data_IF_588511177566
#
_entry.id   IF_588511177566
#
_cell.length_a   1.000
_cell.length_b   1.000
_cell.length_c   1.000
_cell.angle_alpha   90.00
_cell.angle_beta   90.00
_cell.angle_gamma   90.00
#
_symmetry.space_group_name_H-M   'P 1'
#
loop_
_entity.id
_entity.type
_entity.pdbx_description
1 polymer ?
#
# COMPACT_ATOMS: atom_id res chain seq x y z
N UNK A 1 -1.72 0.39 31.09
CA UNK A 1 -0.20 0.09 31.21
C UNK A 1 0.56 0.99 30.52
N UNK A 2 1.66 2.18 30.45
CA UNK A 2 2.63 2.48 29.79
C UNK A 2 3.06 1.84 28.69
N UNK A 3 3.06 1.66 27.39
CA UNK A 3 2.98 1.04 25.92
C UNK A 3 4.93 0.47 26.20
N UNK A 4 5.09 -0.91 26.06
CA UNK A 4 6.57 -0.63 25.96
C UNK A 4 7.05 -0.14 25.10
N UNK A 5 8.03 0.84 24.88
CA UNK A 5 8.85 1.81 23.96
C UNK A 5 10.00 0.81 23.69
N UNK A 6 10.62 1.46 22.44
CA UNK A 6 11.63 1.25 21.64
C UNK A 6 12.74 1.08 22.56
N UNK A 7 13.48 0.12 22.48
CA UNK A 7 14.81 0.38 23.08
C UNK A 7 15.92 0.37 22.53
N UNK A 8 17.14 1.10 23.20
CA UNK A 8 18.17 1.47 22.33
C UNK A 8 18.56 0.39 21.32
N UNK A 9 18.41 -0.55 20.79
CA UNK A 9 18.70 -1.44 19.91
C UNK A 9 18.12 -1.52 18.71
N UNK A 10 16.86 -1.25 19.32
CA UNK A 10 15.69 -1.21 18.06
C UNK A 10 16.00 0.09 17.12
N UNK A 11 16.73 1.32 17.65
CA UNK A 11 16.97 2.69 17.09
C UNK A 11 18.20 2.37 16.69
N UNK A 12 19.17 1.44 16.90
CA UNK A 12 20.43 1.12 16.50
C UNK A 12 20.26 -0.16 14.86
N UNK A 13 19.50 -0.86 15.16
CA UNK A 13 18.95 -1.71 13.97
C UNK A 13 18.28 -0.92 13.05
N UNK A 14 17.29 -0.12 13.25
CA UNK A 14 16.15 0.76 12.47
C UNK A 14 17.70 1.38 11.73
N UNK A 15 18.39 2.71 12.23
CA UNK A 15 19.35 3.47 11.73
C UNK A 15 20.33 2.94 10.67
N UNK A 16 20.90 1.69 11.41
CA UNK A 16 21.75 1.00 10.82
C UNK A 16 21.29 0.61 9.10
N UNK A 17 20.13 0.24 9.53
CA UNK A 17 19.55 -0.11 7.81
C UNK A 17 19.00 0.60 7.42
N UNK A 18 18.70 1.86 7.90
CA UNK A 18 17.95 2.89 6.94
C UNK A 18 19.56 3.69 6.12
N UNK A 19 20.80 3.51 6.87
CA UNK A 19 21.85 4.08 6.31
C UNK A 19 22.63 3.62 5.45
N UNK A 20 22.31 1.86 5.19
CA UNK A 20 23.22 0.91 4.45
C UNK A 20 21.98 1.08 3.29
N UNK A 21 20.93 1.26 3.65
CA UNK A 21 19.96 1.66 2.21
C UNK A 21 20.24 2.81 1.74
N UNK A 22 20.64 3.61 2.06
CA UNK A 22 20.90 5.09 1.92
C UNK A 22 22.33 5.10 0.96
N UNK A 23 23.60 4.41 1.44
CA UNK A 23 24.76 3.98 1.35
C UNK A 23 24.66 3.07 0.10
N UNK A 24 24.33 1.92 -0.01
CA UNK A 24 23.50 1.01 -1.15
C UNK A 24 23.53 2.40 -2.55
N UNK A 25 22.75 2.81 -2.04
CA UNK A 25 21.96 3.92 -3.14
C UNK A 25 23.06 4.83 -3.64
N UNK A 26 23.74 5.99 -2.17
CA UNK A 26 24.83 6.57 -2.98
C UNK A 26 26.30 6.08 -3.98
N UNK A 27 26.42 4.58 -3.30
CA UNK A 27 27.82 3.60 -3.36
C UNK A 27 26.92 2.98 -5.35
N UNK A 28 26.05 2.98 -5.47
CA UNK A 28 25.82 2.37 -7.28
C UNK A 28 25.63 3.77 -7.84
N UNK A 29 24.99 5.25 -7.26
CA UNK A 29 25.36 6.04 -7.79
C UNK A 29 26.73 6.64 -8.29
N UNK A 30 27.81 7.06 -7.25
CA UNK A 30 29.05 7.22 -7.29
C UNK A 30 29.75 5.92 -8.55
N UNK A 31 29.72 4.42 -8.18
CA UNK A 31 29.94 3.59 -9.29
C UNK A 31 29.92 3.78 -10.71
N UNK A 32 28.36 4.08 -11.34
CA UNK A 32 27.50 4.61 -11.88
C UNK A 32 28.27 6.03 -12.90
N UNK A 33 29.09 6.87 -12.03
CA UNK A 33 29.16 7.87 -12.78
C UNK A 33 31.06 7.79 -13.45
N UNK A 34 31.22 6.35 -13.03
CA UNK A 34 32.43 5.68 -13.99
C UNK A 34 32.47 4.98 -15.18
N UNK A 35 30.66 4.88 -15.48
CA UNK A 35 30.47 3.68 -16.75
C UNK A 35 29.53 4.49 -17.63
N UNK A 36 29.82 4.04 -19.08
CA UNK A 36 29.35 5.45 -19.69
C UNK A 36 27.46 4.65 -20.04
N UNK A 37 26.93 6.03 -20.07
CA UNK A 37 25.47 5.86 -19.56
C UNK A 37 24.25 5.13 -20.38
N UNK A 38 25.20 4.63 -21.79
CA UNK A 38 23.58 4.05 -22.57
C UNK A 38 23.30 2.73 -22.26
N UNK A 39 23.55 1.87 -21.25
CA UNK A 39 23.00 0.50 -21.04
C UNK A 39 22.04 0.72 -19.96
N UNK A 40 22.06 2.24 -19.01
CA UNK A 40 21.32 1.86 -18.12
C UNK A 40 19.47 2.64 -18.68
N UNK A 41 19.76 3.65 -19.56
CA UNK A 41 18.76 4.51 -20.30
C UNK A 41 17.78 3.32 -20.69
N UNK A 42 18.00 2.06 -21.66
CA UNK A 42 17.35 1.40 -22.18
C UNK A 42 17.50 0.19 -21.77
N UNK A 43 16.61 -0.14 -20.49
CA UNK A 43 16.75 -1.90 -20.66
C UNK A 43 15.79 -2.30 -21.69
N UNK A 44 17.05 -3.04 -22.60
CA UNK A 44 15.96 -3.41 -23.99
C UNK A 44 15.59 -4.05 -24.24
N UNK A 45 14.19 -4.47 -23.29
CA UNK A 45 13.41 -5.49 -23.03
C UNK A 45 13.84 -6.89 -22.71
N UNK A 46 15.37 -6.61 -21.81
CA UNK A 46 15.91 -7.61 -21.73
C UNK A 46 15.81 -8.21 -20.28
N UNK A 47 14.78 -8.17 -19.49
CA UNK A 47 14.24 -8.67 -18.25
C UNK A 47 13.73 -9.76 -18.36
N UNK A 48 13.93 -10.86 -17.21
CA UNK A 48 13.54 -11.89 -17.08
C UNK A 48 12.10 -11.63 -16.14
N UNK A 49 10.72 -12.49 -16.48
CA UNK A 49 10.02 -11.99 -16.16
C UNK A 49 9.59 -12.01 -14.40
N UNK A 50 10.26 -13.17 -13.90
CA UNK A 50 10.15 -13.61 -12.38
C UNK A 50 10.91 -12.05 -11.64
N UNK A 51 11.48 -11.59 -11.42
CA UNK A 51 12.27 -10.38 -11.20
C UNK A 51 11.47 -9.17 -11.18
N UNK A 52 10.93 -8.86 -12.14
CA UNK A 52 9.86 -8.10 -12.69
C UNK A 52 8.54 -8.04 -11.64
N UNK A 53 8.06 -9.52 -11.87
CA UNK A 53 6.95 -9.88 -11.02
C UNK A 53 7.29 -9.48 -9.33
N UNK A 54 8.12 -9.86 -8.74
CA UNK A 54 8.43 -9.63 -7.43
C UNK A 54 8.75 -8.11 -7.06
N UNK A 55 9.37 -7.56 -8.01
CA UNK A 55 9.42 -6.22 -7.36
C UNK A 55 7.70 -5.73 -7.81
N UNK A 56 7.04 -5.95 -8.82
CA UNK A 56 5.81 -5.10 -8.64
C UNK A 56 4.90 -5.46 -7.73
N UNK A 57 5.28 -6.93 -7.32
CA UNK A 57 4.64 -7.19 -5.94
C UNK A 57 5.20 -6.56 -4.28
N UNK A 58 6.44 -6.47 -4.42
CA UNK A 58 7.21 -5.57 -3.44
C UNK A 58 6.48 -3.86 -3.27
N UNK A 59 6.08 -3.57 -4.62
CA UNK A 59 5.30 -1.94 -4.66
C UNK A 59 4.29 -1.99 -4.42
N UNK A 60 3.34 -3.16 -4.49
CA UNK A 60 1.85 -3.32 -4.09
C UNK A 60 1.51 -3.49 -2.59
N UNK A 61 3.13 -4.01 -2.23
CA UNK A 61 2.62 -4.39 -0.03
C UNK A 61 3.78 -3.05 0.03
N UNK A 62 2.69 -2.26 0.29
CA UNK A 62 3.30 -0.89 1.15
C UNK A 62 3.00 -1.15 2.45
N UNK A 63 3.80 0.47 3.19
CA UNK A 63 3.58 0.79 4.45
C UNK A 63 1.73 0.81 5.36
N UNK A 64 0.95 1.78 3.87
CA UNK A 64 -0.37 1.48 4.03
C UNK A 64 -1.15 0.10 4.53
N UNK A 65 -0.65 -0.71 3.11
CA UNK A 65 -1.11 -1.87 3.25
C UNK A 65 -1.03 -2.93 4.62
N UNK A 66 0.15 -2.33 5.17
CA UNK A 66 0.70 -3.20 6.58
C UNK A 66 0.56 -2.81 8.07
N UNK A 67 0.44 -1.18 7.93
CA UNK A 67 -0.08 -0.46 9.18
C UNK A 67 -1.37 -0.04 8.98
N UNK A 68 -2.43 0.39 8.18
CA UNK A 68 -3.44 0.87 7.91
C UNK A 68 -4.61 -0.25 7.76
N UNK A 69 -4.57 -0.69 7.06
CA UNK A 69 -5.59 -2.09 6.32
C UNK A 69 -5.76 -2.87 7.73
N UNK A 70 -4.73 -3.40 8.45
CA UNK A 70 -5.41 -4.45 9.66
C UNK A 70 -6.05 -3.52 10.58
N UNK A 71 -5.50 -2.20 10.62
CA UNK A 71 -6.19 -1.43 11.59
C UNK A 71 -7.41 -1.16 11.37
N UNK A 72 -8.23 -0.52 10.19
CA UNK A 72 -9.04 -0.50 9.46
C UNK A 72 -10.41 -1.90 9.67
N UNK A 73 -9.57 -3.16 9.42
CA UNK A 73 -10.30 -4.13 9.49
C UNK A 73 -10.98 -4.19 11.28
N UNK A 74 -10.02 -4.33 12.50
CA UNK A 74 -9.98 -3.77 13.68
C UNK A 74 -11.48 -2.77 13.57
N UNK A 75 -11.34 -1.65 13.09
CA UNK A 75 -12.66 -1.00 13.57
C UNK A 75 -13.69 -1.47 12.59
N UNK A 76 -13.72 -1.94 11.24
CA UNK A 76 -14.93 -2.15 10.24
C UNK A 76 -15.20 -3.70 10.07
N UNK A 77 -14.43 -4.49 10.94
CA UNK A 77 -14.82 -6.46 10.53
C UNK A 77 -13.88 -6.49 9.07
N UNK A 78 -14.49 -7.47 9.09
CA UNK A 78 -13.66 -8.47 7.60
C UNK A 78 -14.02 -8.39 6.42
N UNK A 79 -14.98 -8.00 6.01
CA UNK A 79 -15.41 -7.43 4.20
C UNK A 79 -14.56 -7.21 3.53
N UNK A 80 -13.08 -6.39 3.71
CA UNK A 80 -12.33 -5.86 3.20
C UNK A 80 -11.56 -7.35 2.72
N UNK A 81 -12.04 -8.47 3.02
CA UNK A 81 -11.36 -9.45 1.97
C UNK A 81 -11.77 -9.95 0.67
N UNK A 82 -13.06 -9.47 0.81
CA UNK A 82 -13.45 -9.47 -0.90
C UNK A 82 -12.85 -8.62 -1.82
N UNK A 83 -12.32 -7.90 -1.42
CA UNK A 83 -11.16 -6.73 -2.27
C UNK A 83 -10.19 -7.89 -2.63
N UNK A 84 -9.59 -9.19 -2.57
CA UNK A 84 -8.86 -10.14 -2.83
C UNK A 84 -9.16 -10.67 -4.44
N UNK A 85 -11.05 -10.52 -4.59
CA UNK A 85 -11.52 -11.09 -5.82
C UNK A 85 -11.42 -10.09 -6.50
N UNK A 86 -11.64 -8.72 -6.08
CA UNK A 86 -11.45 -7.27 -7.02
C UNK A 86 -10.11 -7.08 -7.31
N UNK A 87 -8.73 -7.28 -6.35
CA UNK A 87 -7.45 -7.53 -7.06
C UNK A 87 -7.06 -8.67 -7.86
N UNK A 88 -7.91 -9.56 -8.27
CA UNK A 88 -7.55 -10.61 -8.76
C UNK A 88 -8.67 -10.63 -10.27
N UNK A 89 -9.65 -9.85 -10.25
CA UNK A 89 -10.04 -9.04 -11.37
C UNK A 89 -9.23 -8.17 -11.97
N UNK A 90 -8.81 -7.34 -11.27
CA UNK A 90 -7.82 -5.82 -11.88
C UNK A 90 -6.77 -6.71 -12.56
N UNK A 91 -5.93 -7.55 -12.07
CA UNK A 91 -4.91 -8.11 -12.61
C UNK A 91 -5.15 -8.80 -14.10
N UNK A 92 -5.99 -9.46 -13.77
CA UNK A 92 -6.79 -10.28 -15.20
C UNK A 92 -6.83 -10.11 -16.44
N UNK A 93 -7.67 -8.50 -15.97
CA UNK A 93 -8.16 -7.33 -17.05
C UNK A 93 -6.68 -6.78 -17.76
N UNK A 94 -5.61 -6.21 -16.55
CA UNK A 94 -4.17 -6.00 -17.11
C UNK A 94 -3.59 -6.59 -18.10
N UNK A 95 -3.65 -8.02 -17.57
CA UNK A 95 -3.08 -9.12 -18.32
C UNK A 95 -3.26 -9.69 -19.51
N UNK A 96 -4.76 -9.24 -19.62
CA UNK A 96 -5.40 -10.36 -20.93
C UNK A 96 -5.69 -9.00 -21.52
N UNK A 97 -6.50 -7.55 -21.24
CA UNK A 97 -6.87 -6.65 -22.04
C UNK A 97 -6.08 -5.44 -22.59
N UNK A 98 -4.89 -4.91 -21.48
CA UNK A 98 -4.15 -4.00 -21.60
C UNK A 98 -2.79 -4.44 -22.30
N UNK A 99 -2.51 -5.13 -21.37
CA UNK A 99 -0.93 -5.74 -21.89
C UNK A 99 -0.59 -5.91 -23.25
N UNK A 100 -1.78 -6.28 -24.31
CA UNK A 100 -1.50 -6.43 -25.75
C UNK A 100 -1.33 -4.95 -26.20
N UNK A 101 -1.89 -4.01 -25.96
CA UNK A 101 -1.77 -2.79 -26.28
C UNK A 101 -0.86 -2.07 -25.99
N UNK A 102 0.06 -2.56 -25.04
CA UNK A 102 1.29 -1.73 -24.46
C UNK A 102 2.35 -2.21 -25.65
N UNK A 103 2.31 -3.28 -25.37
CA UNK A 103 3.34 -4.46 -26.60
C UNK A 103 3.32 -3.76 -27.65
N UNK A 104 1.79 -3.53 -28.20
CA UNK A 104 1.85 -3.01 -30.02
C UNK A 104 2.13 -1.68 -29.92
N UNK A 105 2.40 -0.65 -28.81
CA UNK A 105 2.35 0.52 -29.14
C UNK A 105 3.67 1.25 -28.94
N UNK A 106 5.01 -0.40 -28.90
CA UNK A 106 6.22 0.11 -28.85
C UNK A 106 6.64 1.25 -27.90
N UNK A 107 6.04 1.17 -26.52
CA UNK A 107 6.41 2.21 -25.55
C UNK A 107 7.82 1.52 -25.05
N UNK A 108 9.10 2.34 -25.06
CA UNK A 108 10.05 2.38 -24.93
C UNK A 108 10.23 3.43 -23.40
N UNK A 109 10.60 2.11 -22.58
CA UNK A 109 10.55 2.97 -21.50
C UNK A 109 12.06 4.14 -21.19
N UNK A 110 11.77 5.35 -20.79
CA UNK A 110 12.58 6.35 -20.67
C UNK A 110 13.47 6.09 -20.12
N UNK A 111 13.53 5.18 -18.24
CA UNK A 111 14.47 5.87 -17.45
C UNK A 111 14.44 4.18 -16.54
N UNK A 112 15.21 3.04 -16.58
CA UNK A 112 14.94 1.74 -16.24
C UNK A 112 16.02 1.38 -15.58
N UNK A 113 16.88 2.62 -15.69
CA UNK A 113 18.52 2.26 -14.80
C UNK A 113 18.09 2.15 -13.16
N UNK A 114 18.51 0.91 -12.88
CA UNK A 114 18.67 0.56 -10.92
C UNK A 114 17.57 -0.26 -10.78
N UNK A 115 16.91 -0.72 -11.50
CA UNK A 115 15.61 -1.97 -11.29
C UNK A 115 16.24 -3.14 -10.52
N UNK A 116 17.72 -3.66 -10.82
CA UNK A 116 18.08 -4.79 -10.26
C UNK A 116 18.55 -4.73 -8.77
N UNK A 117 18.91 -3.41 -8.44
CA UNK A 117 19.38 -3.47 -7.41
C UNK A 117 18.32 -3.00 -6.34
N UNK A 118 17.06 -2.12 -6.57
CA UNK A 118 15.91 -1.82 -5.81
C UNK A 118 15.35 -3.17 -6.02
N UNK A 119 15.28 -4.21 -6.98
CA UNK A 119 14.32 -5.43 -6.52
C UNK A 119 14.57 -6.68 -5.89
N UNK A 120 16.02 -6.34 -5.23
CA UNK A 120 16.66 -6.95 -3.92
C UNK A 120 16.44 -7.02 -2.79
N UNK A 121 16.45 -5.47 -2.35
CA UNK A 121 15.78 -4.68 -1.21
C UNK A 121 14.14 -4.86 -0.95
N UNK A 122 13.87 -5.02 -2.30
CA UNK A 122 12.13 -5.20 -2.26
C UNK A 122 11.87 -6.63 -1.91
N UNK A 123 12.84 -7.71 -2.30
CA UNK A 123 11.99 -9.26 -1.85
C UNK A 123 12.40 -8.87 -0.36
N UNK A 124 13.15 -8.65 0.28
CA UNK A 124 14.07 -8.83 1.67
C UNK A 124 12.72 -8.22 2.58
N UNK A 125 12.21 -7.10 2.29
CA UNK A 125 11.14 -6.20 3.06
C UNK A 125 10.14 -7.00 2.85
N UNK A 126 9.60 -7.30 1.42
CA UNK A 126 8.08 -8.59 1.59
C UNK A 126 8.15 -9.44 3.03
N UNK A 127 9.72 -10.22 2.67
CA UNK A 127 10.05 -10.94 3.47
C UNK A 127 9.42 -10.75 5.02
N UNK A 128 9.97 -9.56 5.71
CA UNK A 128 9.69 -9.28 6.73
C UNK A 128 8.73 -8.96 7.22
N UNK A 129 8.35 -8.26 5.96
CA UNK A 129 6.44 -7.55 5.95
C UNK A 129 5.72 -9.07 6.73
N UNK A 130 5.55 -10.03 5.72
CA UNK A 130 5.34 -11.50 5.45
C UNK A 130 5.52 -12.12 7.36
N UNK A 131 6.88 -12.20 7.32
CA UNK A 131 6.98 -12.66 8.55
C UNK A 131 6.14 -11.83 9.85
N UNK A 132 5.98 -10.59 10.11
CA UNK A 132 5.32 -9.71 10.82
C UNK A 132 3.42 -9.97 11.19
N UNK A 133 3.10 -10.11 9.90
CA UNK A 133 1.78 -11.01 9.72
C UNK A 133 1.78 -11.93 10.21
N UNK A 134 2.64 -12.88 10.13
CA UNK A 134 2.33 -14.08 10.54
C UNK A 134 2.72 -14.32 11.97
N UNK A 135 3.42 -13.20 12.60
CA UNK A 135 4.09 -13.58 14.01
C UNK A 135 2.54 -12.67 14.75
N UNK A 136 1.84 -11.86 14.20
CA UNK A 136 0.69 -11.56 14.74
C UNK A 136 -0.61 -12.35 14.82
N UNK A 137 -1.05 -12.84 13.55
CA UNK A 137 -1.98 -13.57 13.44
C UNK A 137 -1.42 -15.20 14.75
N UNK A 138 -0.03 -15.39 14.33
CA UNK A 138 -0.07 -16.85 15.51
C UNK A 138 0.14 -16.27 17.07
N UNK A 139 -0.20 -15.02 16.96
CA UNK A 139 -0.09 -14.82 18.65
C UNK A 139 -1.68 -14.72 19.53
N UNK A 140 -2.81 -15.03 18.58
CA UNK A 140 -3.96 -14.90 18.60
C UNK A 140 -4.49 -16.53 18.48
N UNK A 141 -4.99 -16.89 20.18
CA UNK A 141 -5.42 -18.45 19.56
C UNK A 141 -7.26 -18.31 19.60
N UNK A 142 -7.98 -17.13 19.31
CA UNK A 142 -9.16 -17.23 19.20
C UNK A 142 -9.50 -17.52 17.47
N UNK A 143 -10.85 -18.29 17.34
CA UNK A 143 -11.32 -18.59 16.16
C UNK A 143 -11.69 -17.10 15.63
N UNK A 144 -11.16 -17.20 14.13
CA UNK A 144 -11.73 -15.32 13.79
C UNK A 144 -12.57 -15.44 12.49
N UNK A 145 -13.61 -15.04 12.52
CA UNK A 145 -14.72 -15.40 11.10
C UNK A 145 -14.19 -14.31 9.85
N UNK A 146 -13.37 -15.36 9.19
CA UNK A 146 -12.48 -14.50 8.01
C UNK A 146 -13.70 -14.36 6.75
N UNK A 147 -14.51 -15.25 6.41
CA UNK A 147 -15.14 -15.12 5.35
C UNK A 147 -16.61 -14.37 5.76
N UNK A 148 -16.72 -13.14 6.15
CA UNK A 148 -17.79 -12.79 6.32
C UNK A 148 -18.65 -12.02 4.73
N UNK A 149 -19.64 -11.59 4.41
CA UNK A 149 -20.18 -11.24 3.06
C UNK A 149 -21.45 -10.31 3.24
N UNK A 150 -21.43 -9.20 2.80
CA UNK A 150 -22.48 -8.40 3.09
C UNK A 150 -22.89 -7.97 1.35
N UNK A 151 -24.12 -8.20 0.92
CA UNK A 151 -24.39 -7.85 -0.75
C UNK A 151 -25.45 -6.84 -0.42
N UNK A 152 -25.39 -6.04 0.86
CA UNK A 152 -26.16 -4.58 0.59
C UNK A 152 -25.88 -3.84 -0.64
N UNK A 153 -26.78 -3.17 -0.52
CA UNK A 153 -27.02 -1.93 -1.94
C UNK A 153 -26.86 -0.89 -1.70
N UNK A 154 -26.85 -0.80 0.02
CA UNK A 154 -27.01 0.79 0.03
C UNK A 154 -26.20 1.72 -0.16
N UNK A 155 -26.17 2.74 -0.94
CA UNK A 155 -24.87 3.58 -1.04
C UNK A 155 -24.38 4.34 0.60
N UNK A 156 -25.13 4.14 1.58
CA UNK A 156 -24.17 4.82 2.51
C UNK A 156 -23.25 3.88 3.16
N UNK A 157 -23.51 2.77 3.01
CA UNK A 157 -22.47 1.83 3.51
C UNK A 157 -20.99 2.06 3.08
N UNK A 158 -19.81 2.11 3.91
CA UNK A 158 -18.79 2.24 3.33
C UNK A 158 -18.22 0.98 2.87
N UNK A 159 -18.62 -0.03 3.38
CA UNK A 159 -17.83 -1.24 2.91
C UNK A 159 -18.98 -2.61 2.84
N UNK A 160 -19.26 -2.91 1.68
CA UNK A 160 -20.13 -3.80 0.84
C UNK A 160 -19.32 -4.71 0.38
N UNK A 161 -20.10 -6.10 0.22
CA UNK A 161 -18.92 -6.90 -0.99
C UNK A 161 -18.97 -6.21 -2.07
N UNK A 162 -20.10 -5.11 -3.04
CA UNK A 162 -19.82 -4.61 -4.32
C UNK A 162 -18.74 -3.71 -4.28
N UNK A 163 -19.32 -2.74 -3.09
CA UNK A 163 -18.37 -1.77 -3.03
C UNK A 163 -16.75 -2.02 -3.33
N UNK A 164 -16.57 -3.49 -2.46
CA UNK A 164 -15.03 -3.67 -2.11
C UNK A 164 -14.72 -3.78 -3.42
N UNK A 165 -14.61 -5.31 -3.63
CA UNK A 165 -15.07 -5.71 -5.31
C UNK A 165 -14.92 -4.74 -6.49
N UNK A 166 -15.72 -3.94 -6.59
CA UNK A 166 -15.73 -2.75 -7.91
C UNK A 166 -14.49 -1.85 -7.59
N UNK A 167 -14.05 -1.22 -6.21
CA UNK A 167 -14.08 -0.38 -5.88
C UNK A 167 -12.22 -0.53 -5.62
N UNK A 168 -11.78 -1.91 -5.59
CA UNK A 168 -10.85 -2.21 -5.40
C UNK A 168 -10.35 -2.72 -6.89
N UNK A 169 -11.22 -3.61 -7.70
CA UNK A 169 -10.62 -3.59 -8.96
C UNK A 169 -10.29 -2.27 -9.95
N UNK A 170 -11.27 -1.00 -10.02
CA UNK A 170 -10.90 0.19 -10.82
C UNK A 170 -9.60 0.44 -9.69
N UNK A 171 -9.38 0.50 -8.54
CA UNK A 171 -8.34 1.16 -7.90
C UNK A 171 -7.15 -0.04 -8.33
N UNK A 172 -7.22 -0.72 -8.26
CA UNK A 172 -5.75 -1.64 -9.14
C UNK A 172 -5.47 -1.37 -10.61
N UNK A 173 -6.83 -1.44 -11.21
CA UNK A 173 -6.42 -1.11 -12.52
C UNK A 173 -6.08 0.00 -12.58
N UNK A 174 -6.45 0.88 -12.66
CA UNK A 174 -5.11 2.42 -12.01
C UNK A 174 -3.85 2.05 -11.96
N UNK A 175 -3.79 1.36 -11.25
CA UNK A 175 -2.62 0.69 -10.90
C UNK A 175 -1.30 0.39 -11.87
N UNK A 176 -2.41 -1.02 -12.54
CA UNK A 176 -1.59 -1.93 -13.14
C UNK A 176 -1.45 -1.38 -14.51
N UNK A 177 -2.58 -0.48 -15.01
CA UNK A 177 -3.15 -0.56 -16.26
C UNK A 177 -2.36 1.43 -16.48
N UNK A 178 -2.83 2.24 -15.96
CA UNK A 178 -2.59 3.54 -15.93
C UNK A 178 -1.47 4.29 -15.02
N UNK A 179 -0.94 3.21 -14.71
CA UNK A 179 0.84 4.05 -13.97
C UNK A 179 1.95 4.06 -14.64
N UNK A 180 2.13 5.23 -14.45
CA UNK A 180 3.68 5.20 -15.29
C UNK A 180 5.00 4.00 -14.77
N UNK A 181 4.97 4.07 -13.68
CA UNK A 181 5.96 3.24 -12.99
C UNK A 181 5.67 1.53 -13.62
N UNK A 182 4.43 1.25 -13.48
CA UNK A 182 4.24 -0.20 -13.56
C UNK A 182 4.22 -0.49 -15.19
N UNK A 183 3.73 0.77 -16.06
CA UNK A 183 3.68 -0.10 -17.09
C UNK A 183 5.31 0.25 -17.94
N UNK A 184 6.00 0.80 -17.08
CA UNK A 184 7.70 0.34 -17.92
C UNK A 184 7.67 -0.86 -17.22
N UNK A 185 7.50 -1.17 -16.18
CA UNK A 185 8.28 -2.47 -15.73
C UNK A 185 7.45 -4.03 -16.58
N UNK A 186 6.64 -3.92 -16.94
CA UNK A 186 6.19 -5.00 -17.94
C UNK A 186 6.65 -4.60 -19.26
N UNK A 187 6.53 -3.28 -19.82
CA UNK A 187 6.89 -2.93 -21.27
C UNK A 187 8.70 -3.96 -21.30
N UNK A 188 9.43 -3.87 -20.35
CA UNK A 188 10.95 -3.64 -19.75
C UNK A 188 11.15 -5.67 -20.27
N UNK A 189 9.84 -6.32 -20.81
CA UNK A 189 10.01 -7.89 -20.52
C UNK A 189 9.96 -8.25 -22.12
N UNK A 190 10.90 -9.09 -22.44
CA UNK A 190 11.17 -9.04 -24.11
C UNK A 190 9.67 -9.77 -24.65
N UNK A 191 8.94 -9.98 -24.28
CA UNK A 191 7.68 -11.02 -24.42
C UNK A 191 6.49 -10.59 -23.82
N UNK A 192 5.44 -10.72 -24.80
CA UNK A 192 4.27 -10.63 -24.11
C UNK A 192 3.53 -11.48 -22.80
N UNK A 193 4.10 -12.93 -23.25
CA UNK A 193 3.94 -13.97 -22.97
C UNK A 193 4.69 -13.92 -21.42
N UNK A 194 5.56 -13.35 -21.47
CA UNK A 194 6.82 -12.89 -20.20
C UNK A 194 5.93 -12.19 -19.46
N UNK A 195 5.22 -10.99 -19.56
CA UNK A 195 4.57 -9.99 -18.81
C UNK A 195 3.83 -10.54 -18.34
N UNK A 196 2.52 -11.54 -19.15
CA UNK A 196 1.24 -12.08 -19.00
C UNK A 196 1.53 -12.94 -17.78
N UNK A 197 2.92 -13.62 -17.71
CA UNK A 197 3.21 -14.62 -16.73
C UNK A 197 3.58 -13.72 -15.22
N UNK A 198 4.68 -12.46 -15.43
CA UNK A 198 4.38 -11.79 -14.39
C UNK A 198 3.41 -10.73 -14.01
N UNK A 199 2.29 -10.45 -14.14
CA UNK A 199 0.98 -10.31 -14.07
C UNK A 199 0.74 -11.47 -13.06
N UNK A 200 0.23 -12.54 -13.48
CA UNK A 200 -0.42 -13.45 -13.32
C UNK A 200 0.15 -13.97 -11.86
N UNK A 201 1.76 -14.28 -11.62
CA UNK A 201 2.51 -14.17 -10.05
C UNK A 201 1.53 -13.43 -9.28
N UNK A 202 1.03 -12.13 -9.84
CA UNK A 202 1.16 -11.31 -8.54
C UNK A 202 -0.53 -11.20 -8.13
N UNK A 203 -1.09 -12.25 -8.71
CA UNK A 203 -2.44 -12.70 -8.15
C UNK A 203 -2.20 -13.19 -7.23
N UNK A 204 -1.32 -14.75 -6.75
CA UNK A 204 -1.39 -14.96 -5.53
C UNK A 204 -0.69 -14.50 -4.39
N UNK A 205 0.10 -13.68 -4.81
CA UNK A 205 0.75 -12.34 -3.83
C UNK A 205 0.01 -11.81 -3.02
N UNK A 206 -1.02 -10.48 -4.30
CA UNK A 206 -1.88 -10.41 -3.55
C UNK A 206 -3.05 -10.81 -2.59
N UNK A 207 -3.49 -11.60 -3.43
CA UNK A 207 -4.14 -12.26 -2.87
C UNK A 207 -3.89 -12.70 -1.26
N UNK A 208 -2.55 -13.42 -0.91
CA UNK A 208 -2.26 -13.55 0.35
C UNK A 208 -1.89 -12.17 1.30
N UNK A 209 -1.26 -11.11 0.42
CA UNK A 209 -1.51 -9.93 1.44
C UNK A 209 -2.79 -9.62 1.91
N UNK A 210 -4.14 -9.75 1.29
CA UNK A 210 -5.04 -9.40 1.62
C UNK A 210 -5.39 -10.42 2.69
N UNK A 211 -5.39 -11.16 2.59
CA UNK A 211 -5.85 -12.57 3.46
C UNK A 211 -5.23 -12.61 4.66
N UNK A 212 -3.87 -11.75 4.61
CA UNK A 212 -2.91 -11.64 5.83
C UNK A 212 -3.16 -10.54 6.87
N UNK A 213 -3.58 -9.63 6.02
CA UNK A 213 -4.05 -8.49 6.26
C UNK A 213 -5.24 -8.00 7.44
N UNK A 214 -6.05 -9.29 6.83
CA UNK A 214 -7.21 -9.14 7.29
C UNK A 214 -7.62 -10.16 8.36
N UNK A 215 -6.38 -10.85 8.42
CA UNK A 215 -6.19 -12.06 9.79
C UNK A 215 -5.91 -11.05 10.55
N UNK A 216 -4.87 -10.38 10.31
CA UNK A 216 -4.15 -9.27 11.09
C UNK A 216 -4.92 -8.89 12.38
N UNK A 217 -5.96 -8.10 11.15
CA UNK A 217 -6.75 -6.99 11.37
C UNK A 217 -8.01 -7.97 12.55
N UNK A 218 -8.71 -9.00 12.52
CA UNK A 218 -9.07 -9.84 13.36
C UNK A 218 -8.54 -10.06 14.68
N UNK A 219 -7.02 -10.33 14.29
CA UNK A 219 -6.69 -10.58 15.54
C UNK A 219 -6.46 -9.61 16.54
N UNK A 220 -5.97 -8.32 15.98
CA UNK A 220 -5.81 -7.15 16.84
C UNK A 220 -7.28 -7.33 17.57
N UNK A 221 -8.72 -7.46 16.82
CA UNK A 221 -9.61 -7.00 17.28
C UNK A 221 -9.95 -8.06 18.32
N UNK A 222 -9.56 -9.57 18.01
CA UNK A 222 -9.30 -10.56 19.57
C UNK A 222 -8.84 -10.23 20.28
N UNK A 223 -7.46 -9.61 20.27
CA UNK A 223 -7.09 -8.93 21.63
C UNK A 223 -6.89 -8.03 22.16
N UNK A 224 -7.31 -6.74 21.51
CA UNK A 224 -7.66 -5.67 22.05
C UNK A 224 -9.18 -4.81 21.95
N UNK A 225 -9.94 -5.78 21.49
CA UNK A 225 -11.35 -5.66 21.26
C UNK A 225 -12.47 -5.25 22.63
N UNK A 226 -11.79 -5.98 23.75
CA UNK A 226 -12.00 -5.54 25.28
C UNK A 226 -11.26 -4.70 25.84
N UNK A 227 -9.95 -4.44 25.35
CA UNK A 227 -9.22 -3.72 26.10
C UNK A 227 -8.60 -3.12 24.86
N UNK A 228 -9.38 -2.17 24.58
CA UNK A 228 -8.89 -1.04 23.42
C UNK A 228 -8.04 0.26 23.77
N UNK A 229 -6.40 -0.08 22.87
CA UNK A 229 -5.70 0.75 23.84
C UNK A 229 -6.04 2.58 23.41
N UNK A 230 -6.92 2.78 22.55
CA UNK A 230 -7.03 4.14 22.08
C UNK A 230 -7.62 4.63 23.57
N UNK A 231 -8.71 3.69 23.88
CA UNK A 231 -9.55 4.25 25.00
C UNK A 231 -9.05 4.46 26.21
N UNK A 232 -8.37 3.77 26.50
CA UNK A 232 -7.16 3.76 27.89
C UNK A 232 -6.13 4.99 27.56
N UNK A 233 -5.83 5.60 26.24
CA UNK A 233 -5.19 6.47 25.66
C UNK A 233 -3.68 6.09 25.83
N UNK A 234 -3.26 5.11 25.52
CA UNK A 234 -1.60 4.45 24.72
C UNK A 234 -1.51 4.86 23.34
N UNK A 235 -2.09 4.86 22.73
CA UNK A 235 -2.70 5.46 21.34
C UNK A 235 -3.95 6.46 21.29
N UNK A 236 -3.17 7.32 19.95
CA UNK A 236 -4.68 8.27 19.80
C UNK A 236 -5.31 7.70 18.81
N UNK A 237 -4.35 6.54 17.81
CA UNK A 237 -5.31 6.49 16.31
C UNK A 237 -5.18 5.07 16.16
N UNK A 238 -6.30 4.44 15.33
CA UNK A 238 -6.63 3.21 15.02
C UNK A 238 -4.96 3.10 13.83
N UNK A 239 -4.89 3.51 13.54
CA UNK A 239 -3.57 3.34 12.59
C UNK A 239 -2.36 2.52 12.90
N UNK A 240 -2.35 3.30 14.35
CA UNK A 240 -0.58 2.64 15.53
C UNK A 240 -1.28 1.71 16.46
N UNK A 241 -2.72 0.93 15.90
CA UNK A 241 -2.92 -0.51 16.46
C UNK A 241 -1.70 -1.65 15.72
N UNK A 242 -1.42 -1.56 14.87
CA UNK A 242 -0.27 -2.77 14.31
C UNK A 242 1.02 -2.77 14.76
N UNK A 243 1.60 -1.02 14.64
CA UNK A 243 2.97 -1.14 15.30
C UNK A 243 2.76 -1.40 16.58
N UNK A 244 1.90 -1.01 17.55
CA UNK A 244 1.65 -1.37 19.19
C UNK A 244 1.50 -2.47 19.10
N UNK A 245 0.70 -3.68 18.65
CA UNK A 245 0.93 -5.34 19.03
C UNK A 245 2.41 -5.65 18.31
N UNK A 246 3.28 -5.09 17.48
CA UNK A 246 4.55 -5.81 17.45
C UNK A 246 5.12 -5.40 18.16
N UNK A 247 5.21 -4.09 18.81
CA UNK A 247 6.33 -3.73 20.11
C UNK A 247 5.42 -4.94 20.93
N UNK A 248 4.91 -4.67 21.51
CA UNK A 248 4.76 -5.81 22.38
C UNK A 248 4.62 -7.06 22.20
N UNK A 249 4.71 -7.71 21.36
CA UNK A 249 5.07 -9.07 20.99
C UNK A 249 6.46 -9.63 21.11
N UNK A 250 7.38 -8.09 20.19
CA UNK A 250 8.83 -8.47 20.45
C UNK A 250 9.46 -7.65 21.66
N UNK A 251 8.73 -7.29 22.33
CA UNK A 251 9.19 -6.97 23.84
C UNK A 251 10.42 -7.59 24.49
N UNK A 252 10.48 -8.90 24.20
CA UNK A 252 11.64 -9.75 24.69
C UNK A 252 12.53 -9.89 23.59
N UNK A 253 12.69 -9.56 22.75
CA UNK A 253 13.37 -9.87 21.60
C UNK A 253 14.30 -8.21 20.78
N UNK A 254 15.29 -7.71 21.60
CA UNK A 254 15.22 -6.66 21.30
C UNK A 254 16.22 -6.51 20.06
N UNK A 255 15.71 -5.45 18.77
CA UNK A 255 15.98 -5.11 17.67
C UNK A 255 15.36 -5.97 16.32
N UNK A 256 14.42 -6.89 17.41
CA UNK A 256 13.06 -7.36 15.99
C UNK A 256 12.44 -6.61 15.97
N UNK A 257 11.82 -5.47 16.77
CA UNK A 257 10.99 -4.20 15.99
C UNK A 257 11.05 -3.39 15.75
N UNK A 258 13.06 -2.77 16.43
CA UNK A 258 13.54 -2.29 15.25
C UNK A 258 13.40 -2.88 13.30
N UNK A 259 14.24 -3.85 13.17
CA UNK A 259 14.33 -4.63 12.02
C UNK A 259 12.74 -4.32 11.48
N UNK A 260 11.91 -4.76 12.29
CA UNK A 260 10.31 -4.47 11.40
C UNK A 260 9.81 -2.99 10.92
N UNK A 261 10.25 -2.00 11.63
CA UNK A 261 9.90 -0.68 12.10
C UNK A 261 10.97 -0.32 10.21
N UNK A 262 12.20 -0.69 10.14
CA UNK A 262 13.11 -0.22 8.66
C UNK A 262 12.75 -0.80 7.61
N UNK A 263 12.04 -1.93 7.90
CA UNK A 263 11.31 -2.54 6.33
C UNK A 263 10.14 -1.70 6.29
N UNK A 264 8.87 -1.18 6.90
CA UNK A 264 8.18 -0.59 7.05
C UNK A 264 8.15 0.50 6.19
N UNK A 265 9.61 1.44 6.80
CA UNK A 265 10.31 2.27 6.30
C UNK A 265 10.40 1.99 4.73
N UNK A 266 11.29 1.07 4.38
CA UNK A 266 11.86 1.00 3.22
C UNK A 266 10.29 0.49 2.38
N UNK A 267 10.09 0.64 2.66
CA UNK A 267 8.30 0.16 1.59
C UNK A 267 8.01 1.56 1.23
N UNK A 268 7.73 2.06 2.20
CA UNK A 268 7.90 3.39 1.89
C UNK A 268 8.41 4.41 1.33
N UNK A 269 9.44 4.54 1.87
CA UNK A 269 10.63 4.84 0.52
C UNK A 269 11.04 4.26 -1.02
N UNK A 270 10.61 3.28 -1.20
CA UNK A 270 10.58 3.21 -2.41
C UNK A 270 9.44 3.05 -2.96
N UNK A 271 8.15 3.38 -2.63
CA UNK A 271 7.13 3.84 -3.72
C UNK A 271 7.43 5.45 -3.34
N UNK A 272 7.61 6.18 -2.07
CA UNK A 272 7.62 7.24 -2.66
C UNK A 272 8.82 7.45 -3.81
N UNK A 273 9.88 7.33 -3.14
CA UNK A 273 10.87 7.84 -4.66
C UNK A 273 10.78 7.40 -6.03
N UNK A 274 9.75 5.89 -6.08
CA UNK A 274 9.59 6.07 -7.57
C UNK A 274 8.83 6.93 -8.27
N UNK A 275 7.40 7.10 -6.97
CA UNK A 275 6.30 8.31 -7.47
C UNK A 275 7.52 9.80 -7.87
N UNK A 276 8.28 10.00 -7.14
CA UNK A 276 8.60 11.33 -7.45
C UNK A 276 9.75 11.73 -8.64
N UNK A 277 10.19 10.56 -9.17
CA UNK A 277 11.15 10.18 -10.02
C UNK A 277 9.30 9.67 -11.34
N UNK A 278 9.15 9.66 -11.10
CA UNK A 278 7.50 9.71 -12.17
C UNK A 278 7.14 10.74 -12.54
N UNK A 279 6.81 11.63 -11.26
CA UNK A 279 6.11 12.61 -11.18
C UNK A 279 7.56 13.17 -12.11
N UNK A 280 8.18 13.80 -11.90
CA UNK A 280 9.73 14.76 -12.49
C UNK A 280 9.66 13.92 -13.73
N UNK A 281 9.34 12.80 -14.66
CA UNK A 281 9.44 12.65 -15.92
C UNK A 281 8.77 12.87 -16.67
N UNK A 282 7.49 12.59 -15.78
CA UNK A 282 6.30 13.49 -16.54
C UNK A 282 6.06 14.60 -16.63
N UNK A 283 6.32 15.57 -15.94
CA UNK A 283 6.52 16.95 -15.61
C UNK A 283 7.39 17.25 -17.10
N UNK A 284 8.81 16.45 -17.41
CA UNK A 284 9.90 17.00 -18.23
C UNK A 284 9.52 16.63 -19.43
N UNK A 285 8.96 15.05 -19.83
CA UNK A 285 8.69 14.89 -21.24
C UNK A 285 6.77 15.56 -21.57
N UNK A 286 6.05 15.70 -20.64
CA UNK A 286 5.02 16.31 -21.15
C UNK A 286 4.88 17.73 -20.82
N UNK A 287 5.66 18.43 -20.03
CA UNK A 287 5.41 20.07 -19.86
C UNK A 287 6.48 20.88 -20.46
N UNK A 288 7.91 20.17 -19.90
CA UNK A 288 9.00 21.21 -20.44
C UNK A 288 9.13 21.13 -21.10
N UNK A 289 9.74 19.70 -21.88
CA UNK A 289 10.48 19.23 -23.41
C UNK A 289 9.19 19.91 -24.10
N UNK A 290 7.80 20.09 -24.17
CA UNK A 290 7.52 20.67 -25.52
C UNK A 290 7.80 22.02 -25.80
N UNK A 291 8.41 23.20 -24.76
CA UNK A 291 8.74 24.14 -24.23
C UNK A 291 9.93 24.54 -24.35
N UNK A 292 10.54 23.71 -24.31
CA UNK A 292 12.50 24.14 -24.05
C UNK A 292 13.24 23.01 -24.87
N UNK A 293 14.12 23.51 -25.39
CA UNK A 293 14.89 22.02 -26.10
C UNK A 293 16.05 22.89 -25.38
N UNK A 294 16.98 21.71 -24.55
CA UNK A 294 18.26 21.77 -24.13
C UNK A 294 18.93 20.52 -24.26
N UNK A 295 20.38 20.66 -23.18
CA UNK A 295 20.95 19.55 -23.72
C UNK A 295 20.43 18.10 -22.66
N UNK A 296 21.08 17.02 -22.76
CA UNK A 296 20.50 15.68 -21.86
C UNK A 296 21.25 16.06 -20.51
N UNK A 297 22.11 16.65 -20.18
CA UNK A 297 22.96 16.90 -19.14
C UNK A 297 21.92 18.34 -18.51
N UNK A 298 21.11 19.39 -19.32
CA UNK A 298 20.60 19.91 -18.22
C UNK A 298 19.77 19.06 -17.88
N UNK A 299 18.60 18.62 -18.62
CA UNK A 299 17.38 17.53 -18.68
C UNK A 299 17.54 17.15 -17.47
N UNK A 300 18.52 16.41 -17.71
CA UNK A 300 19.17 15.37 -16.51
C UNK A 300 19.25 15.95 -15.19
N UNK A 301 19.35 17.19 -15.12
CA UNK A 301 19.30 18.25 -13.58
C UNK A 301 18.10 18.63 -13.32
N UNK A 302 17.62 18.80 -14.52
CA UNK A 302 15.88 19.84 -14.40
C UNK A 302 15.31 18.95 -13.67
N UNK A 303 15.21 17.05 -14.05
CA UNK A 303 14.30 16.34 -13.58
C UNK A 303 14.47 15.81 -12.05
N UNK A 304 15.98 16.53 -11.93
CA UNK A 304 16.47 15.97 -10.46
C UNK A 304 16.27 16.82 -9.43
N UNK A 305 16.25 18.32 -9.53
CA UNK A 305 15.49 19.60 -9.45
C UNK A 305 13.95 19.06 -8.97
N UNK A 306 13.43 18.78 -10.09
CA UNK A 306 12.20 18.50 -10.04
C UNK A 306 11.69 17.57 -9.07
N UNK A 307 12.64 16.18 -9.14
CA UNK A 307 11.97 15.32 -8.25
C UNK A 307 12.32 15.42 -6.65
N UNK A 308 13.29 15.84 -6.42
CA UNK A 308 13.61 16.84 -5.28
C UNK A 308 12.35 18.15 -4.69
N UNK A 309 11.59 18.56 -5.40
CA UNK A 309 10.75 19.79 -5.26
C UNK A 309 9.28 19.31 -4.86
N UNK A 310 9.31 17.89 -5.77
CA UNK A 310 7.88 16.92 -4.86
C UNK A 310 8.48 16.28 -3.62
N UNK A 311 9.57 15.92 -3.23
CA UNK A 311 9.91 15.16 -2.26
C UNK A 311 9.31 15.93 -0.47
N UNK A 312 9.81 17.56 -0.74
CA UNK A 312 9.66 18.85 -0.20
C UNK A 312 8.65 19.13 0.48
N UNK A 313 7.48 19.38 -1.36
CA UNK A 313 6.32 19.57 -1.04
C UNK A 313 5.43 18.30 -0.66
N UNK A 314 5.69 16.83 -0.71
CA UNK A 314 5.04 15.95 0.14
C UNK A 314 5.63 16.01 1.47
N UNK A 315 6.63 16.48 2.18
CA UNK A 315 6.58 16.67 3.09
C UNK A 315 6.22 17.28 4.50
N UNK A 316 5.94 18.52 3.55
CA UNK A 316 4.89 19.75 3.57
C UNK A 316 3.25 18.95 4.26
N UNK A 317 2.76 18.38 2.77
CA UNK A 317 1.65 17.91 2.49
C UNK A 317 1.26 17.07 3.89
N UNK A 318 2.26 15.95 4.35
CA UNK A 318 2.57 15.05 5.38
C UNK A 318 2.20 15.49 6.96
N UNK A 319 2.32 17.10 7.31
CA UNK A 319 1.84 17.24 8.75
C UNK A 319 0.31 18.16 8.69
N UNK A 320 -0.09 18.33 7.27
CA UNK A 320 -1.33 18.58 7.26
C UNK A 320 -2.36 17.12 7.08
N UNK A 321 -1.81 16.07 6.38
CA UNK A 321 -2.69 15.04 7.06
C UNK A 321 -2.51 14.52 8.24
N UNK A 322 -1.24 14.08 9.37
CA UNK A 322 -1.31 14.18 10.23
C UNK A 322 -2.21 14.78 11.75
N UNK A 323 -3.13 15.76 11.01
CA UNK A 323 -4.38 16.15 11.69
C UNK A 323 -5.72 15.64 11.28
N UNK A 324 -5.82 14.85 10.30
CA UNK A 324 -6.95 14.05 9.54
C UNK A 324 -7.42 12.80 10.82
N UNK A 325 -8.53 12.56 10.91
CA UNK A 325 -8.89 11.42 11.78
C UNK A 325 -8.56 9.46 11.32
N UNK A 326 -8.89 9.46 10.13
CA UNK A 326 -8.24 8.45 9.25
C UNK A 326 -7.80 8.43 7.97
N UNK A 327 -5.93 8.62 8.02
CA UNK A 327 -5.43 8.35 6.96
C UNK A 327 -5.57 7.71 5.84
N UNK A 328 -6.09 6.43 5.80
CA UNK A 328 -6.59 5.21 5.33
C UNK A 328 -7.59 5.86 4.80
N UNK A 329 -8.64 5.98 4.87
CA UNK A 329 -9.92 6.32 4.25
C UNK A 329 -9.34 7.80 3.43
N UNK A 330 -8.97 8.97 3.44
CA UNK A 330 -8.96 9.70 2.83
C UNK A 330 -7.70 9.15 2.05
N UNK A 331 -6.47 8.57 2.01
CA UNK A 331 -5.88 8.02 1.10
C UNK A 331 -6.90 6.99 -0.34
N UNK A 332 -7.88 6.30 0.69
CA UNK A 332 -8.61 5.43 -0.68
C UNK A 332 -9.08 6.73 -1.05
N UNK A 333 -9.97 7.72 -1.02
CA UNK A 333 -10.74 8.46 -1.29
C UNK A 333 -10.01 9.02 -2.26
N UNK A 334 -8.90 9.22 -2.35
CA UNK A 334 -8.48 10.35 -2.97
C UNK A 334 -7.98 9.68 -3.86
N UNK A 335 -7.35 8.12 -3.87
CA UNK A 335 -6.47 6.95 -4.50
C UNK A 335 -8.09 6.52 -5.20
N UNK A 336 -9.38 6.94 -5.10
CA UNK A 336 -10.53 6.24 -5.87
C UNK A 336 -10.62 7.58 -6.99
N UNK A 337 -10.81 8.58 -6.77
CA UNK A 337 -11.24 9.95 -7.13
C UNK A 337 -10.19 10.16 -8.72
N UNK A 338 -9.07 9.92 -8.37
CA UNK A 338 -8.06 9.85 -9.77
C UNK A 338 -7.47 8.77 -10.33
N UNK A 339 -8.16 7.80 -9.67
CA UNK A 339 -7.73 6.45 -10.47
C UNK A 339 -9.08 6.49 -11.66
N UNK A 340 -10.08 6.45 -10.85
CA UNK A 340 -11.31 6.20 -11.95
C UNK A 340 -11.53 6.59 -13.14
N UNK A 341 -11.25 8.17 -13.57
CA UNK A 341 -10.72 8.64 -14.36
C UNK A 341 -9.81 8.28 -15.57
N UNK A 342 -8.66 7.96 -14.80
CA UNK A 342 -7.47 7.63 -15.56
C UNK A 342 -7.93 6.38 -15.92
N UNK A 343 -8.45 5.18 -15.23
CA UNK A 343 -8.48 3.82 -16.06
C UNK A 343 -9.90 4.16 -17.01
N UNK A 344 -10.74 4.73 -16.93
CA UNK A 344 -11.64 5.07 -17.94
C UNK A 344 -11.33 6.04 -19.10
N UNK A 345 -10.25 7.12 -19.25
CA UNK A 345 -9.63 7.41 -20.53
C UNK A 345 -8.60 6.36 -21.47
N UNK A 346 -8.18 5.39 -20.72
CA UNK A 346 -7.36 4.30 -21.11
C UNK A 346 -8.57 2.91 -21.60
N UNK A 347 -9.81 2.85 -21.18
CA UNK A 347 -10.24 1.33 -21.85
C UNK A 347 -11.28 2.29 -22.57
N UNK A 348 -11.78 3.70 -22.62
CA UNK A 348 -12.00 4.72 -23.82
C UNK A 348 -11.55 4.36 -25.38
N UNK A 349 -10.28 4.49 -24.75
CA UNK A 349 -9.69 4.33 -26.18
C UNK A 349 -9.12 3.06 -26.89
N UNK A 350 -8.97 1.89 -25.62
CA UNK A 350 -9.07 0.57 -26.28
C UNK A 350 -10.29 0.48 -26.94
N UNK A 351 -11.53 0.39 -26.05
CA UNK A 351 -13.05 -0.42 -26.24
C UNK A 351 -13.50 0.35 -27.33
N UNK A 352 -13.33 1.11 -27.26
CA UNK A 352 -14.72 2.16 -28.39
C UNK A 352 -13.75 3.04 -28.93
N UNK A 353 -13.31 2.79 -30.14
CA UNK A 353 -12.81 3.32 -31.10
C UNK A 353 -13.80 4.41 -32.31
N UNK A 354 -14.76 5.00 -31.31
CA UNK A 354 -15.73 6.34 -31.70
C UNK A 354 -15.26 6.87 -30.72
N UNK A 355 -14.74 7.14 -30.14
CA UNK A 355 -14.33 8.00 -29.05
C UNK A 355 -13.31 9.06 -29.84
N UNK A 356 -14.01 10.39 -29.62
CA UNK A 356 -12.54 11.66 -30.39
C UNK A 356 -12.39 12.48 -28.97
N UNK A 357 -10.98 12.83 -29.22
CA UNK A 357 -10.32 13.66 -28.73
C UNK A 357 -11.28 14.58 -27.89
N UNK A 358 -11.36 15.70 -28.24
CA UNK A 358 -12.77 16.11 -27.56
C UNK A 358 -13.33 16.03 -26.41
N UNK A 359 -14.40 15.03 -27.38
CA UNK A 359 -15.45 14.34 -25.90
C UNK A 359 -14.68 13.56 -25.08
N UNK A 360 -13.40 13.20 -25.47
CA UNK A 360 -12.64 11.81 -24.00
C UNK A 360 -11.89 13.34 -23.25
N UNK A 361 -11.29 14.83 -23.48
CA UNK A 361 -10.86 15.84 -22.90
C UNK A 361 -12.32 15.97 -22.11
N UNK A 362 -13.43 16.29 -22.24
CA UNK A 362 -14.51 17.08 -21.70
C UNK A 362 -14.97 16.04 -20.50
N UNK A 363 -15.06 14.56 -21.07
CA UNK A 363 -15.49 13.88 -20.02
C UNK A 363 -14.50 13.38 -18.88
N UNK A 364 -13.29 13.24 -18.74
CA UNK A 364 -12.71 13.35 -18.18
C UNK A 364 -12.67 15.03 -17.24
N UNK A 365 -12.50 15.85 -17.70
CA UNK A 365 -12.84 16.85 -16.99
C UNK A 365 -13.79 16.85 -15.83
N UNK A 366 -15.10 16.50 -16.53
CA UNK A 366 -16.27 16.07 -15.70
C UNK A 366 -16.08 15.72 -14.76
N UNK A 367 -15.51 14.27 -14.72
CA UNK A 367 -15.12 13.05 -14.15
C UNK A 367 -14.28 13.73 -13.12
N UNK A 368 -13.42 14.51 -13.38
CA UNK A 368 -12.40 14.98 -12.32
C UNK A 368 -13.09 15.86 -11.36
N UNK A 369 -13.66 16.65 -12.08
CA UNK A 369 -14.89 17.78 -11.32
C UNK A 369 -15.67 16.99 -10.13
N UNK A 370 -16.35 16.13 -10.91
CA UNK A 370 -17.28 14.84 -9.90
C UNK A 370 -16.73 14.42 -8.73
N UNK A 371 -15.45 13.76 -9.24
CA UNK A 371 -15.49 12.84 -8.33
C UNK A 371 -14.13 13.85 -6.91
N UNK A 372 -13.66 15.10 -7.36
CA UNK A 372 -13.33 15.74 -6.59
C UNK A 372 -14.22 16.38 -5.10
N UNK A 373 -15.41 16.32 -5.85
CA UNK A 373 -16.73 17.37 -5.21
C UNK A 373 -16.91 16.24 -4.25
N UNK A 374 -17.42 14.97 -4.75
CA UNK A 374 -17.71 13.86 -3.76
C UNK A 374 -16.46 13.59 -2.86
N UNK A 375 -15.76 13.84 -2.89
CA UNK A 375 -14.26 13.14 -2.10
C UNK A 375 -14.32 14.54 -1.33
N UNK A 376 -14.35 15.57 -1.75
CA UNK A 376 -14.23 16.76 -0.75
C UNK A 376 -15.36 17.07 0.43
N UNK A 377 -16.25 16.88 -0.41
CA UNK A 377 -17.93 16.64 0.71
C UNK A 377 -17.86 15.29 1.75
N UNK A 378 -17.40 14.07 1.15
CA UNK A 378 -17.32 13.24 2.13
C UNK A 378 -15.88 13.40 3.33
N UNK A 379 -14.94 14.93 2.76
CA UNK A 379 -13.79 15.02 4.19
C UNK A 379 -14.89 15.99 5.24
N UNK A 380 -15.50 17.19 4.27
CA UNK A 380 -15.76 18.19 4.82
C UNK A 380 -17.42 17.59 6.03
N UNK A 381 -18.03 16.82 5.44
CA UNK A 381 -19.25 16.61 6.09
C UNK A 381 -19.08 14.56 5.93
N UNK A 382 -18.10 14.36 7.22
CA UNK A 382 -18.09 12.98 7.83
C UNK A 382 -19.12 12.48 8.06
N UNK A 383 -19.92 11.39 7.05
CA UNK A 383 -20.98 10.43 7.87
C UNK A 383 -20.39 9.58 9.54
N UNK A 384 -21.68 9.61 10.14
CA UNK A 384 -21.47 9.03 11.13
C UNK A 384 -20.87 7.41 11.04
N UNK A 385 -19.72 7.00 11.45
CA UNK A 385 -19.20 5.41 11.28
C UNK A 385 -19.64 4.58 11.58
N UNK A 386 -19.96 3.31 12.01
CA UNK A 386 -20.10 2.75 12.35
C UNK A 386 -19.22 1.23 12.66
N UNK A 387 -18.66 1.21 13.86
CA UNK A 387 -17.80 1.05 14.06
C UNK A 387 -17.83 -0.25 15.04
N UNK A 388 -16.80 -1.27 14.63
CA UNK A 388 -17.33 -2.89 15.85
C UNK A 388 -16.95 -2.31 17.10
N UNK A 389 -18.02 -2.95 18.25
CA UNK A 389 -17.89 -1.96 19.41
C UNK A 389 -16.80 -2.58 20.34
N UNK A 390 -16.28 -1.71 20.85
CA UNK A 390 -14.83 -2.12 21.73
C UNK A 390 -14.90 -1.39 23.22
N UNK A 391 -14.55 -1.79 24.15
CA UNK A 391 -15.02 -1.82 25.51
C UNK A 391 -13.54 -1.88 26.40
N UNK A 392 -13.59 -1.37 27.43
CA UNK A 392 -12.15 -0.91 28.38
C UNK A 392 -12.43 -1.74 29.78
N UNK A 393 -13.47 -2.73 29.55
CA UNK A 393 -13.69 -3.73 30.59
C UNK A 393 -12.51 -5.16 30.63
N UNK A 394 -11.95 -5.22 29.91
CA UNK A 394 -10.63 -6.46 29.99
C UNK A 394 -9.30 -5.56 30.12
N UNK A 395 -9.61 -4.17 30.48
CA UNK A 395 -8.26 -3.78 30.56
C UNK A 395 -7.76 -3.58 31.95
N UNK A 396 -6.58 -3.98 32.47
CA UNK A 396 -5.86 -4.08 33.23
C UNK A 396 -6.41 -2.88 34.77
N UNK A 397 -7.09 -2.65 35.42
CA UNK A 397 -6.75 -1.26 36.36
C UNK A 397 -5.89 -1.12 37.14
N UNK A 398 -5.17 0.38 37.74
CA UNK A 398 -4.25 0.84 37.98
C UNK A 398 -3.80 0.17 38.83
N UNK A 399 -4.02 -0.79 39.49
CA UNK A 399 -3.76 -0.97 41.15
C UNK A 399 -2.83 -2.55 41.42
N UNK A 400 -3.19 -3.17 39.95
CA UNK A 400 -2.86 -4.05 39.99
C UNK A 400 -1.45 -4.62 39.58
N UNK A 401 -0.10 -5.27 40.22
CA UNK A 401 1.33 -5.07 39.71
C UNK A 401 1.43 -6.95 39.18
N UNK A 402 1.62 -6.93 37.71
CA UNK A 402 1.97 -8.19 37.12
C UNK A 402 3.24 -8.21 36.70
N UNK A 403 3.77 -9.48 37.29
CA UNK A 403 5.57 -10.39 37.06
C UNK A 403 5.76 -9.95 35.34
N UNK A 404 4.76 -9.54 34.64
CA UNK A 404 4.96 -10.41 32.73
C UNK A 404 4.36 -9.05 32.03
N UNK A 405 4.51 -9.65 30.95
CA UNK A 405 4.14 -8.29 29.88
C UNK A 405 2.47 -8.60 29.80
N UNK A 406 1.66 -7.68 28.65
CA UNK A 406 0.19 -7.31 28.82
C UNK A 406 -0.32 -8.60 27.84
N UNK A 407 0.51 -9.69 27.71
CA UNK A 407 0.15 -10.89 26.71
C UNK A 407 -0.03 -12.46 27.24
N UNK A 408 -0.58 -12.16 28.85
CA UNK A 408 -1.70 -13.14 29.29
C UNK A 408 -2.65 -13.06 28.89
N UNK A 409 -3.13 -14.30 27.91
CA UNK A 409 -4.99 -14.15 27.92
C UNK A 409 -5.33 -14.85 28.91
N UNK A 410 -6.44 -14.21 29.19
CA UNK A 410 -7.59 -14.80 30.06
C UNK A 410 -7.54 -15.98 30.02
N UNK A 411 -6.98 -17.03 31.33
CA UNK A 411 -7.27 -17.74 31.50
C UNK A 411 -8.55 -18.61 31.15
N UNK A 412 -8.38 -19.74 30.94
CA UNK A 412 -9.80 -19.99 30.07
C UNK A 412 -10.83 -20.02 31.24
N UNK A 413 -12.04 -19.94 31.12
CA UNK A 413 -13.29 -19.96 32.30
C UNK A 413 -13.27 -21.39 32.28
N UNK A 414 -13.52 -21.53 33.68
CA UNK A 414 -13.34 -22.95 33.81
C UNK A 414 -14.99 -23.32 33.29
N UNK A 415 -15.71 -24.28 32.62
CA UNK A 415 -16.52 -24.33 31.63
C UNK A 415 -17.73 -24.24 32.73
N UNK A 416 -18.41 -23.34 32.97
CA UNK A 416 -19.61 -23.32 33.67
C UNK A 416 -20.89 -22.78 32.41
N UNK A 417 -21.56 -23.91 32.24
CA UNK A 417 -22.03 -23.89 31.12
C UNK A 417 -22.88 -22.96 30.86
N UNK A 418 -23.91 -22.70 29.34
CA UNK A 418 -24.24 -21.96 28.91
C UNK A 418 -23.79 -20.36 28.48
N UNK A 419 -24.05 -20.24 27.46
CA UNK A 419 -24.71 -19.05 26.17
C UNK A 419 -24.53 -19.53 25.25
N UNK A 420 -25.29 -20.23 24.45
CA UNK A 420 -25.82 -19.81 23.43
C UNK A 420 -26.79 -18.94 22.82
N UNK A 421 -25.94 -17.96 22.05
CA UNK A 421 -26.69 -17.24 21.65
C UNK A 421 -26.05 -16.84 20.01
N UNK A 422 -27.49 -17.55 19.55
CA UNK A 422 -26.89 -17.14 17.42
C UNK A 422 -27.46 -15.66 17.35
N UNK A 423 -26.27 -15.34 16.50
CA UNK A 423 -26.64 -14.38 15.56
C UNK A 423 -27.28 -14.64 14.31
N UNK A 424 -28.20 -14.31 14.43
CA UNK A 424 -29.45 -14.15 13.15
C UNK A 424 -29.51 -12.71 11.86
#
# INVERSE_FOLDING_TARGET
MPAHTFVALDYVVLISLLVLSAGIGVLFAWRNRRKNNRQFLTANRELSWVPVSLSMMASFVSSASVLGMPSEVFVRGSLMWTGAIGSTLAILMAAFIFMPMFYKMDVTSINEGGIKAVVWTDVVQVILIFTAYIMVIACSQYETTLFVLSFDTSPYETYTTWTMVLGFTVTLMGMYCANQIQAQRYTSIGSLKGARKALMLNVPGMALNMIMTVLSGLTLYAVYGRCDPRLTGDIRKADQLMPYIIQDLLYQYPGLSGLMAAAVYSSSLSTLSSGYNSLAAVTWEDFLRPCMETSESTALKITKVTAATYGILSMLIAFLVGTMESIMQAGLTMGGALCGPRVAIFTLGLLFPCCKKKGVIAGTVVAVMVTAWISVGSILYPRKRYTLPTTTEGCLHFNETITSGSFEPPRRPRLAGHLTHTFS
#
